data_IF_807075021501
#
_entry.id   IF_807075021501
#
_cell.length_a   1.000
_cell.length_b   1.000
_cell.length_c   1.000
_cell.angle_alpha   90.00
_cell.angle_beta   90.00
_cell.angle_gamma   90.00
#
_symmetry.space_group_name_H-M   'P 1'
#
loop_
_entity.id
_entity.type
_entity.pdbx_description
1 polymer ?
#
# COMPACT_ATOMS: atom_id res chain seq x y z
N UNK A 1 13.63 -4.94 49.54
CA UNK A 1 14.61 -4.61 48.66
C UNK A 1 14.99 -5.35 47.41
N UNK A 2 14.99 -6.90 48.14
CA UNK A 2 15.32 -8.10 46.93
C UNK A 2 13.65 -8.24 45.94
N UNK A 3 13.31 -8.08 46.34
CA UNK A 3 11.43 -8.68 45.54
C UNK A 3 11.04 -7.99 44.33
N UNK A 4 11.09 -6.29 44.90
CA UNK A 4 10.58 -5.08 43.94
C UNK A 4 11.57 -4.86 42.71
N UNK A 5 13.19 -5.99 43.45
CA UNK A 5 13.99 -5.67 41.95
C UNK A 5 13.94 -6.55 40.89
N UNK A 6 13.27 -7.72 41.44
CA UNK A 6 12.72 -9.13 40.99
C UNK A 6 11.76 -9.02 39.94
N UNK A 7 11.02 -7.84 40.65
CA UNK A 7 9.59 -7.48 39.67
C UNK A 7 9.89 -6.50 38.86
N UNK A 8 10.87 -5.76 38.79
CA UNK A 8 11.38 -4.84 37.58
C UNK A 8 12.10 -5.50 36.94
N UNK A 9 12.86 -6.94 37.18
CA UNK A 9 13.92 -7.13 35.97
C UNK A 9 12.92 -7.96 35.64
N UNK A 10 11.78 -8.37 35.68
CA UNK A 10 10.56 -9.42 35.22
C UNK A 10 9.68 -8.81 34.17
N UNK A 11 9.29 -7.45 34.73
CA UNK A 11 8.72 -6.57 33.92
C UNK A 11 9.52 -6.08 32.92
N UNK A 12 10.93 -5.82 32.66
CA UNK A 12 11.46 -5.52 31.85
C UNK A 12 12.20 -6.61 30.45
N UNK A 13 11.77 -8.03 31.40
CA UNK A 13 12.72 -9.28 30.54
C UNK A 13 10.85 -8.92 29.43
N UNK A 14 9.70 -9.24 30.36
CA UNK A 14 8.35 -9.51 29.12
C UNK A 14 8.40 -8.10 28.29
N UNK A 15 8.59 -6.85 28.88
CA UNK A 15 8.38 -5.69 27.69
C UNK A 15 9.07 -6.32 26.25
N UNK A 16 10.74 -6.60 26.89
CA UNK A 16 12.19 -6.61 25.71
C UNK A 16 11.00 -7.77 25.01
N UNK A 17 10.62 -8.96 25.73
CA UNK A 17 10.31 -9.68 24.59
C UNK A 17 9.13 -9.30 23.98
N UNK A 18 8.05 -8.70 24.32
CA UNK A 18 6.83 -8.28 23.74
C UNK A 18 7.47 -7.37 22.33
N UNK A 19 8.39 -6.61 23.14
CA UNK A 19 9.28 -5.56 21.63
C UNK A 19 9.47 -6.28 20.59
N UNK A 20 10.64 -7.44 21.01
CA UNK A 20 11.45 -8.18 20.08
C UNK A 20 10.14 -8.59 19.00
N UNK A 21 8.77 -9.57 19.41
CA UNK A 21 7.88 -9.94 18.86
C UNK A 21 7.26 -8.64 18.01
N UNK A 22 6.97 -8.02 18.52
CA UNK A 22 6.40 -6.85 17.80
C UNK A 22 7.19 -6.15 16.14
N UNK A 23 8.37 -6.57 17.32
CA UNK A 23 9.68 -5.76 15.85
C UNK A 23 10.02 -7.02 14.73
N UNK A 24 9.25 -7.99 15.55
CA UNK A 24 9.66 -9.09 14.34
C UNK A 24 8.53 -9.64 13.47
N UNK A 25 6.98 -8.73 13.84
CA UNK A 25 6.03 -8.72 12.86
C UNK A 25 6.27 -8.30 11.26
N UNK A 26 5.81 -8.97 10.23
CA UNK A 26 5.73 -8.56 9.19
C UNK A 26 4.59 -7.08 9.10
N UNK A 27 4.78 -6.61 8.01
CA UNK A 27 3.96 -5.47 7.80
C UNK A 27 3.56 -4.97 6.36
N UNK A 28 2.33 -5.35 6.17
CA UNK A 28 1.22 -5.20 4.74
C UNK A 28 0.73 -3.54 5.27
N UNK A 29 0.90 -3.17 3.82
CA UNK A 29 0.43 -2.10 3.11
C UNK A 29 -0.94 -1.92 2.51
N UNK A 30 -2.37 -1.60 2.73
CA UNK A 30 -2.96 -2.08 1.85
C UNK A 30 -4.24 -0.82 1.53
N UNK A 31 -4.40 -0.72 0.06
CA UNK A 31 -5.12 0.44 0.05
C UNK A 31 -6.79 0.13 0.06
N UNK A 32 -8.01 0.83 0.18
CA UNK A 32 -9.04 0.87 -0.19
C UNK A 32 -9.65 1.30 -1.05
N UNK A 33 -10.16 0.75 -1.88
CA UNK A 33 -10.76 1.52 -3.18
C UNK A 33 -12.45 0.80 -3.84
N UNK A 34 -12.99 1.72 -4.15
CA UNK A 34 -14.38 1.45 -4.75
C UNK A 34 -15.19 2.49 -5.09
N UNK A 35 -16.63 2.73 -5.45
CA UNK A 35 -17.60 3.80 -5.39
C UNK A 35 -17.68 4.03 -4.42
N UNK A 36 -18.28 5.17 -4.14
CA UNK A 36 -19.23 5.86 -3.05
C UNK A 36 -20.15 5.23 -3.19
N UNK A 37 -20.83 4.86 -1.45
CA UNK A 37 -21.27 4.35 -1.37
C UNK A 37 -21.40 2.41 -1.16
N UNK A 38 -20.25 2.21 -1.78
CA UNK A 38 -19.96 0.64 -1.32
C UNK A 38 -19.14 0.04 -0.11
N UNK A 39 -19.07 0.95 1.16
CA UNK A 39 -19.34 0.42 2.20
C UNK A 39 -17.55 0.94 2.74
N UNK A 40 -16.64 1.20 2.08
CA UNK A 40 -15.57 1.28 2.54
C UNK A 40 -14.99 1.61 3.72
N UNK A 41 -15.53 2.78 4.18
CA UNK A 41 -15.56 3.53 6.03
C UNK A 41 -15.64 2.43 6.81
N UNK A 42 -16.82 1.71 6.43
CA UNK A 42 -18.14 0.43 7.15
C UNK A 42 -16.53 -0.64 7.22
N UNK A 43 -15.92 -1.15 6.25
CA UNK A 43 -15.23 -1.38 5.92
C UNK A 43 -13.91 -1.52 6.95
N UNK A 44 -13.40 -0.34 6.94
CA UNK A 44 -12.57 0.10 7.97
C UNK A 44 -12.45 -0.14 9.32
N UNK A 45 -13.71 1.11 9.42
CA UNK A 45 -14.65 0.77 11.06
C UNK A 45 -15.00 -0.25 11.38
N UNK A 46 -14.74 -1.78 10.85
CA UNK A 46 -15.30 -2.89 11.69
C UNK A 46 -14.02 -3.82 11.66
N UNK A 47 -13.38 -3.33 10.67
CA UNK A 47 -11.84 -4.20 10.60
C UNK A 47 -10.97 -3.72 11.97
N UNK A 48 -10.93 -2.22 12.31
CA UNK A 48 -10.83 -1.75 13.66
C UNK A 48 -10.95 -2.01 14.82
N UNK A 49 -12.77 -2.45 14.94
CA UNK A 49 -13.30 -2.64 15.93
C UNK A 49 -13.41 -4.18 15.98
N UNK A 50 -13.30 -4.95 15.58
CA UNK A 50 -13.25 -6.46 15.46
C UNK A 50 -11.59 -7.20 16.03
N UNK A 51 -10.70 -5.91 15.18
CA UNK A 51 -9.05 -6.75 15.88
C UNK A 51 -9.22 -6.06 16.90
N UNK A 52 -9.84 -5.24 17.67
CA UNK A 52 -9.71 -4.78 19.14
C UNK A 52 -8.86 -3.86 19.18
N UNK A 53 -8.73 -2.58 18.29
CA UNK A 53 -7.35 -1.97 17.84
C UNK A 53 -8.03 -0.44 18.20
N UNK A 54 -9.29 -0.56 18.82
CA UNK A 54 -10.20 0.71 18.97
C UNK A 54 -10.10 0.87 20.57
N UNK A 55 -9.77 2.18 20.69
CA UNK A 55 -9.71 2.77 22.24
C UNK A 55 -11.37 3.40 22.98
N UNK A 56 -11.71 1.93 23.85
CA UNK A 56 -13.48 2.35 24.37
C UNK A 56 -13.81 3.30 24.34
N UNK A 57 -13.49 4.76 24.78
CA UNK A 57 -13.05 5.85 25.01
C UNK A 57 -13.99 6.48 23.36
N UNK A 58 -13.35 5.91 22.46
CA UNK A 58 -14.25 6.43 21.04
C UNK A 58 -15.12 5.58 20.32
N UNK A 59 -15.17 4.02 20.72
CA UNK A 59 -16.77 3.22 20.92
C UNK A 59 -17.72 4.42 21.20
N UNK A 60 -17.31 4.88 23.05
CA UNK A 60 -18.70 5.25 23.35
C UNK A 60 -19.07 6.53 23.04
N UNK A 61 -18.40 7.10 22.20
CA UNK A 61 -18.61 8.41 21.68
C UNK A 61 -19.44 8.38 20.23
N UNK A 62 -18.79 7.58 19.17
CA UNK A 62 -19.37 6.91 18.28
C UNK A 62 -21.38 6.16 18.73
N UNK A 63 -21.22 5.38 19.95
CA UNK A 63 -22.45 5.09 20.22
C UNK A 63 -23.53 5.69 20.91
N UNK A 64 -22.96 7.17 21.43
CA UNK A 64 -23.72 8.53 22.18
C UNK A 64 -24.39 9.02 20.74
N UNK A 65 -23.67 9.56 19.76
CA UNK A 65 -24.29 10.12 18.58
C UNK A 65 -25.70 9.49 17.96
N UNK A 66 -26.11 8.35 18.29
CA UNK A 66 -27.25 7.24 17.23
C UNK A 66 -28.20 7.67 18.55
N UNK A 67 -29.05 8.78 19.02
CA UNK A 67 -30.22 9.22 19.26
C UNK A 67 -31.63 7.84 19.12
N UNK A 68 -31.44 6.67 19.44
CA UNK A 68 -32.60 6.35 19.26
C UNK A 68 -33.01 4.50 19.81
N UNK A 69 -34.24 4.21 20.91
CA UNK A 69 -33.96 2.87 20.88
C UNK A 69 -34.39 1.81 20.11
N UNK A 70 -33.26 1.06 20.22
CA UNK A 70 -33.07 -0.92 19.96
C UNK A 70 -31.57 -0.74 19.58
N UNK A 71 -31.16 -1.48 20.08
CA UNK A 71 -29.18 -1.79 20.41
C UNK A 71 -28.63 -1.32 19.52
N UNK A 72 -28.07 -0.15 19.89
CA UNK A 72 -27.70 0.88 19.23
C UNK A 72 -26.71 0.40 17.95
N UNK A 73 -26.77 0.12 16.83
CA UNK A 73 -25.83 0.18 15.26
C UNK A 73 -25.10 0.91 15.56
N UNK A 74 -23.39 0.25 15.67
CA UNK A 74 -22.19 1.45 15.72
C UNK A 74 -22.28 1.74 14.56
N UNK A 75 -22.00 3.45 14.15
CA UNK A 75 -22.08 3.72 13.10
C UNK A 75 -20.11 3.32 12.69
N UNK A 76 -19.39 2.56 12.14
CA UNK A 76 -18.60 2.58 12.05
C UNK A 76 -17.60 3.39 10.78
N UNK A 77 -18.72 4.08 9.93
CA UNK A 77 -18.42 5.01 8.95
C UNK A 77 -17.74 6.49 10.20
N UNK A 78 -18.49 6.36 11.23
CA UNK A 78 -17.86 7.73 11.72
C UNK A 78 -16.60 7.34 12.74
N UNK A 79 -15.80 5.98 12.68
CA UNK A 79 -14.71 5.89 13.34
C UNK A 79 -13.63 6.11 12.13
N UNK A 80 -13.80 6.20 11.09
CA UNK A 80 -12.82 6.55 10.74
C UNK A 80 -12.89 8.03 9.81
N UNK A 81 -13.96 8.98 9.68
CA UNK A 81 -14.10 10.32 9.23
C UNK A 81 -13.46 10.94 10.10
N UNK A 82 -12.27 11.57 9.90
CA UNK A 82 -11.18 12.01 10.29
C UNK A 82 -11.54 14.03 9.88
N UNK A 83 -11.80 14.00 8.74
CA UNK A 83 -11.95 16.12 8.58
C UNK A 83 -13.41 16.66 8.99
N UNK A 84 -13.40 17.51 9.01
CA UNK A 84 -15.05 17.96 9.10
C UNK A 84 -15.93 18.35 8.13
N UNK A 85 -14.74 18.38 7.30
CA UNK A 85 -15.82 18.56 5.52
C UNK A 85 -15.73 16.76 5.01
N UNK A 86 -15.33 15.90 5.83
CA UNK A 86 -15.29 14.28 5.78
C UNK A 86 -17.06 13.84 6.19
N UNK A 87 -17.09 14.22 7.24
CA UNK A 87 -18.23 13.94 8.19
C UNK A 87 -20.03 14.81 7.25
N UNK A 88 -19.39 16.20 6.85
CA UNK A 88 -20.62 16.76 6.56
C UNK A 88 -20.88 16.57 5.18
N UNK A 89 -20.68 16.19 4.99
CA UNK A 89 -20.48 15.41 3.38
C UNK A 89 -20.79 13.77 3.27
N UNK A 90 -20.28 13.34 3.98
CA UNK A 90 -20.30 11.72 4.09
C UNK A 90 -19.71 10.86 3.26
N UNK A 91 -18.44 11.82 2.86
CA UNK A 91 -17.17 10.87 1.61
C UNK A 91 -15.78 11.09 2.24
N UNK A 92 -15.11 10.21 1.90
CA UNK A 92 -13.70 10.38 2.14
C UNK A 92 -13.12 11.44 1.06
N UNK A 93 -12.29 12.32 1.74
CA UNK A 93 -12.07 13.56 0.74
C UNK A 93 -10.39 13.41 0.02
N UNK A 94 -9.74 12.76 1.29
CA UNK A 94 -8.31 12.62 1.37
C UNK A 94 -7.76 11.77 1.54
N UNK A 95 -6.57 10.93 1.63
CA UNK A 95 -5.95 10.09 2.27
C UNK A 95 -6.19 9.93 3.58
N UNK A 96 -6.33 9.11 4.60
CA UNK A 96 -6.04 9.07 5.29
C UNK A 96 -5.57 7.34 5.91
N UNK A 97 -4.51 7.31 6.68
CA UNK A 97 -3.58 6.50 7.14
C UNK A 97 -4.29 5.90 8.32
N UNK A 98 -4.24 4.62 8.30
CA UNK A 98 -4.80 3.96 9.44
C UNK A 98 -3.53 2.66 10.14
N UNK A 99 -3.74 2.50 10.99
CA UNK A 99 -2.84 1.34 12.06
C UNK A 99 -3.41 0.35 12.78
N UNK A 100 -3.22 -0.75 12.60
CA UNK A 100 -3.93 -1.72 13.81
C UNK A 100 -2.77 -2.78 13.00
N UNK A 101 -2.72 -3.73 14.28
CA UNK A 101 -1.93 -5.04 14.45
C UNK A 101 -3.24 -6.32 15.10
N UNK A 102 -2.42 -7.20 14.62
CA UNK A 102 -2.64 -8.47 14.84
C UNK A 102 -1.81 -9.29 15.40
N UNK A 103 -2.02 -10.29 16.57
CA UNK A 103 -0.79 -11.16 16.72
C UNK A 103 0.19 -11.84 15.73
N UNK A 104 -0.18 -11.87 13.88
CA UNK A 104 0.85 -12.19 13.38
C UNK A 104 0.82 -11.31 12.70
N UNK A 105 0.62 -9.77 12.43
CA UNK A 105 0.89 -9.03 11.23
C UNK A 105 0.58 -7.37 11.68
N UNK A 106 1.29 -6.91 11.24
CA UNK A 106 1.02 -5.13 11.29
C UNK A 106 0.23 -5.05 10.05
N UNK A 107 -0.52 -4.01 10.39
CA UNK A 107 -1.29 -3.67 9.19
C UNK A 107 -0.88 -1.78 9.01
N UNK A 108 -1.25 -1.66 7.44
CA UNK A 108 -1.29 -0.05 7.45
C UNK A 108 -1.95 -0.03 6.10
N UNK A 109 -3.24 1.21 6.73
CA UNK A 109 -4.47 1.48 5.75
C UNK A 109 -4.28 2.02 5.23
N UNK A 110 -4.51 2.89 4.20
CA UNK A 110 -4.89 3.41 2.31
C UNK A 110 -5.88 3.48 2.72
N UNK A 111 -7.11 5.05 3.29
CA UNK A 111 -8.17 4.77 3.06
C UNK A 111 -8.42 5.81 1.77
N UNK A 112 -9.16 5.55 0.58
CA UNK A 112 -8.85 6.46 -0.26
C UNK A 112 -10.35 6.56 -0.69
N UNK A 113 -10.50 7.91 -0.99
CA UNK A 113 -11.86 8.43 -1.89
C UNK A 113 -12.48 7.11 -2.51
N UNK A 114 -13.44 7.11 -2.77
CA UNK A 114 -14.23 6.28 -3.60
C UNK A 114 -14.70 7.64 -5.06
N UNK A 115 -15.04 9.07 -4.68
CA UNK A 115 -15.55 9.86 -5.36
C UNK A 115 -14.55 10.29 -7.24
N UNK A 116 -14.85 10.20 -8.21
CA UNK A 116 -14.06 10.69 -9.44
C UNK A 116 -13.02 11.93 -9.22
N UNK A 117 -13.78 12.84 -8.46
CA UNK A 117 -13.09 13.97 -8.45
C UNK A 117 -11.76 13.83 -7.84
N UNK A 118 -11.72 12.76 -6.87
CA UNK A 118 -10.56 12.66 -5.95
C UNK A 118 -9.51 11.25 -6.09
N UNK A 119 -9.69 11.07 -7.51
CA UNK A 119 -8.40 9.75 -8.21
C UNK A 119 -7.57 10.13 -8.21
N UNK A 120 -7.12 11.18 -7.68
CA UNK A 120 -5.43 11.79 -7.70
C UNK A 120 -4.85 11.02 -6.11
N UNK A 121 -5.94 11.46 -5.08
CA UNK A 121 -5.80 11.16 -3.62
C UNK A 121 -5.55 9.67 -3.65
N UNK A 122 -6.89 9.22 -4.26
CA UNK A 122 -6.53 7.47 -4.46
C UNK A 122 -5.63 7.06 -4.90
N UNK A 123 -4.85 7.19 -6.35
CA UNK A 123 -3.72 6.79 -6.63
C UNK A 123 -2.55 7.20 -5.69
N UNK A 124 -2.40 8.31 -5.37
CA UNK A 124 -1.83 8.49 -4.22
C UNK A 124 -1.32 7.58 -2.94
N UNK A 125 -2.51 7.27 -2.15
CA UNK A 125 -2.83 6.22 -1.10
C UNK A 125 -2.48 4.88 -1.82
N UNK A 126 -2.74 4.81 -3.03
CA UNK A 126 -2.42 3.19 -3.79
C UNK A 126 -1.24 3.33 -4.11
N UNK A 127 0.15 4.10 -4.01
CA UNK A 127 1.08 4.04 -4.71
C UNK A 127 2.39 3.28 -3.79
N UNK A 128 1.85 3.05 -2.91
CA UNK A 128 2.59 2.59 -1.20
C UNK A 128 2.12 1.48 -1.09
N UNK A 129 0.82 0.81 -1.52
CA UNK A 129 0.23 -0.43 -1.27
C UNK A 129 0.85 -1.39 -1.99
N UNK A 130 0.82 -2.51 -0.99
CA UNK A 130 1.19 -3.83 -1.43
C UNK A 130 0.42 -4.55 -1.80
N UNK A 131 -1.15 -4.66 -1.08
CA UNK A 131 -2.17 -4.60 -1.60
C UNK A 131 -3.63 -4.04 -2.17
N UNK A 132 -4.50 -4.15 -3.01
CA UNK A 132 -5.50 -3.02 -3.08
C UNK A 132 -6.68 -3.94 -2.73
N UNK A 133 -7.76 -3.62 -1.85
CA UNK A 133 -9.53 -4.46 -1.59
C UNK A 133 -10.47 -3.29 -2.52
N UNK A 134 -10.75 -3.95 -3.20
CA UNK A 134 -11.70 -3.40 -4.49
C UNK A 134 -13.14 -3.43 -4.04
N UNK A 135 -13.52 -2.53 -3.34
CA UNK A 135 -15.11 -3.04 -2.72
C UNK A 135 -15.96 -3.21 -4.24
N UNK A 136 -16.85 -4.31 -4.14
CA UNK A 136 -17.81 -3.84 -5.36
C UNK A 136 -19.71 -4.39 -4.21
N UNK A 137 -20.11 -3.53 -4.42
CA UNK A 137 -21.47 -3.38 -3.72
C UNK A 137 -22.68 -4.64 -4.64
N UNK A 138 -22.81 -6.00 -4.14
CA UNK A 138 -23.30 -6.65 -5.03
C UNK A 138 -24.78 -6.38 -5.32
N UNK A 139 -25.61 -5.70 -5.14
CA UNK A 139 -26.46 -5.22 -5.94
C UNK A 139 -26.16 -4.39 -7.45
N UNK A 140 -25.51 -3.63 -7.23
CA UNK A 140 -25.09 -2.69 -8.65
C UNK A 140 -24.25 -3.50 -9.20
N UNK A 141 -22.95 -4.74 -8.76
CA UNK A 141 -22.07 -4.70 -9.53
C UNK A 141 -21.12 -4.01 -9.60
N UNK A 142 -20.16 -4.46 -10.70
CA UNK A 142 -18.97 -3.61 -11.13
C UNK A 142 -19.10 -2.20 -11.64
N UNK A 143 -19.17 -1.38 -11.29
CA UNK A 143 -19.17 0.01 -11.71
C UNK A 143 -18.31 0.51 -12.32
N UNK A 144 -18.38 1.82 -13.17
CA UNK A 144 -17.11 2.61 -13.97
C UNK A 144 -15.77 2.40 -12.80
N UNK A 145 -16.25 3.33 -11.76
CA UNK A 145 -15.58 3.58 -10.37
C UNK A 145 -14.34 2.31 -10.06
N UNK A 146 -15.46 1.04 -10.10
CA UNK A 146 -14.62 -0.26 -9.08
C UNK A 146 -13.73 -0.61 -10.86
N UNK A 147 -14.10 -0.59 -12.27
CA UNK A 147 -12.68 -0.89 -13.25
C UNK A 147 -11.82 0.41 -13.15
N UNK A 148 -11.77 1.46 -13.22
CA UNK A 148 -10.95 2.86 -13.17
C UNK A 148 -9.82 2.44 -11.75
N UNK A 149 -10.40 2.06 -10.68
CA UNK A 149 -9.51 1.60 -9.37
C UNK A 149 -8.79 0.98 -9.77
N UNK A 150 -9.46 -0.78 -10.44
CA UNK A 150 -7.94 -1.43 -10.73
C UNK A 150 -7.22 -1.41 -11.91
N UNK A 151 -7.67 -0.77 -13.09
CA UNK A 151 -6.91 -0.02 -13.98
C UNK A 151 -5.82 0.60 -13.33
N UNK A 152 -5.85 1.79 -12.12
CA UNK A 152 -5.05 2.52 -11.30
C UNK A 152 -4.29 1.28 -10.85
N UNK A 153 -4.81 0.51 -10.34
CA UNK A 153 -4.53 -0.51 -9.02
C UNK A 153 -2.96 -1.39 -10.33
N UNK A 154 -3.67 -1.56 -11.14
CA UNK A 154 -2.15 -1.84 -12.13
C UNK A 154 -1.28 -1.61 -12.83
N UNK A 155 -1.52 0.13 -13.02
CA UNK A 155 -0.69 0.84 -13.26
C UNK A 155 0.35 1.02 -12.67
N UNK A 156 -0.42 1.16 -11.25
CA UNK A 156 0.81 1.04 -10.11
C UNK A 156 1.59 0.15 -9.72
N UNK A 157 1.57 -1.17 -10.68
CA UNK A 157 2.40 -2.45 -10.27
C UNK A 157 1.38 -3.31 -8.75
N UNK A 158 0.52 -2.77 -8.55
CA UNK A 158 0.13 -3.21 -6.81
C UNK A 158 -0.37 -4.82 -7.39
N UNK A 159 0.81 -5.56 -6.87
CA UNK A 159 0.99 -6.89 -6.80
C UNK A 159 -0.39 -7.72 -6.90
N UNK A 160 -1.16 -7.97 -5.62
CA UNK A 160 -2.19 -8.56 -5.21
C UNK A 160 -3.47 -7.58 -4.94
N UNK A 161 -4.80 -8.33 -5.83
CA UNK A 161 -5.85 -7.46 -4.98
C UNK A 161 -7.23 -8.14 -4.67
N UNK A 162 -7.92 -7.58 -3.66
CA UNK A 162 -8.91 -8.83 -3.26
C UNK A 162 -10.31 -7.50 -3.89
N UNK A 163 -11.13 -8.43 -4.51
CA UNK A 163 -12.57 -8.04 -4.79
C UNK A 163 -13.59 -8.48 -3.58
N UNK A 164 -13.47 -7.09 -2.64
CA UNK A 164 -14.35 -7.71 -1.85
C UNK A 164 -16.37 -7.21 -2.51
N UNK A 165 -16.95 -8.57 -2.86
CA UNK A 165 -18.22 -8.24 -2.70
C UNK A 165 -18.99 -8.15 -1.21
N UNK A 166 -19.06 -6.73 -1.59
CA UNK A 166 -19.60 -6.41 -0.24
C UNK A 166 -21.40 -5.77 -0.58
N UNK A 167 -21.96 -6.00 0.64
CA UNK A 167 -23.57 -5.87 0.85
C UNK A 167 -23.84 -7.17 1.11
N UNK A 168 -23.45 -8.50 1.15
CA UNK A 168 -24.32 -9.72 0.80
C UNK A 168 -25.25 -10.31 1.66
N UNK A 169 -25.59 -9.15 2.99
CA UNK A 169 -26.15 -8.98 3.38
C UNK A 169 -27.93 -8.52 2.74
N UNK A 170 -27.98 -7.89 1.87
CA UNK A 170 -28.85 -7.30 0.49
C UNK A 170 -29.05 -7.75 -0.15
N UNK A 171 -29.07 -9.38 -0.65
CA UNK A 171 -28.56 -10.02 -1.59
C UNK A 171 -29.11 -11.42 -1.08
N UNK A 172 -29.62 -11.31 0.27
CA UNK A 172 -29.49 -12.83 1.26
C UNK A 172 -28.27 -13.78 0.79
N UNK A 173 -27.40 -13.43 0.76
CA UNK A 173 -26.36 -13.99 0.77
C UNK A 173 -26.24 -14.75 -0.40
N UNK A 174 -26.69 -14.58 -1.54
CA UNK A 174 -26.86 -15.32 -3.01
C UNK A 174 -25.48 -15.99 -3.16
N UNK A 175 -25.06 -17.45 -3.58
CA UNK A 175 -23.80 -17.83 -3.90
C UNK A 175 -23.82 -17.72 -5.33
N UNK A 176 -25.09 -17.30 -6.37
CA UNK A 176 -25.05 -17.31 -7.91
C UNK A 176 -24.85 -15.64 -8.06
N UNK A 177 -24.93 -14.92 -7.41
CA UNK A 177 -24.56 -13.12 -7.30
C UNK A 177 -23.38 -13.18 -6.86
N UNK A 178 -22.68 -13.76 -6.14
CA UNK A 178 -21.23 -14.04 -5.27
C UNK A 178 -20.51 -14.49 -6.74
N UNK A 179 -20.70 -15.77 -7.35
CA UNK A 179 -19.80 -16.56 -8.37
C UNK A 179 -20.03 -15.72 -9.87
N UNK A 180 -20.80 -14.79 -10.16
CA UNK A 180 -21.11 -14.26 -11.24
C UNK A 180 -20.12 -12.86 -11.52
N UNK A 181 -20.23 -11.94 -10.16
CA UNK A 181 -19.77 -11.12 -9.85
C UNK A 181 -18.28 -11.07 -9.37
N UNK A 182 -17.33 -12.43 -8.69
CA UNK A 182 -15.70 -12.83 -9.15
C UNK A 182 -15.97 -13.31 -10.35
N UNK A 183 -16.45 -13.47 -10.94
CA UNK A 183 -15.86 -14.31 -12.05
C UNK A 183 -15.88 -12.79 -13.19
N UNK A 184 -16.62 -12.13 -13.31
CA UNK A 184 -16.74 -10.75 -14.20
C UNK A 184 -15.78 -9.75 -13.37
N UNK A 185 -15.31 -9.78 -12.25
CA UNK A 185 -14.64 -9.00 -11.59
C UNK A 185 -12.65 -9.58 -12.00
N UNK A 186 -12.88 -10.90 -11.93
CA UNK A 186 -11.82 -11.59 -12.67
C UNK A 186 -11.09 -11.72 -14.22
N UNK A 187 -11.95 -11.31 -14.50
CA UNK A 187 -12.09 -11.15 -15.87
C UNK A 187 -11.83 -9.37 -16.38
N UNK A 188 -12.27 -8.30 -15.60
CA UNK A 188 -11.80 -7.06 -15.52
C UNK A 188 -10.11 -7.14 -15.03
N UNK A 189 -9.83 -7.91 -14.21
CA UNK A 189 -8.46 -7.94 -13.80
C UNK A 189 -7.62 -8.65 -15.13
N UNK A 190 -8.13 -9.63 -15.68
CA UNK A 190 -7.07 -10.02 -16.43
C UNK A 190 -7.03 -9.58 -17.59
N UNK A 191 -8.16 -8.79 -18.38
CA UNK A 191 -8.23 -7.31 -18.95
C UNK A 191 -6.81 -6.12 -19.03
N UNK A 192 -6.69 -6.20 -17.61
CA UNK A 192 -6.00 -4.51 -17.10
C UNK A 192 -4.83 -5.31 -16.79
N UNK A 193 -4.21 -6.63 -16.61
CA UNK A 193 -2.84 -7.14 -16.14
C UNK A 193 -2.75 -7.62 -14.91
N UNK A 194 -4.00 -7.71 -14.17
CA UNK A 194 -3.56 -8.31 -12.60
C UNK A 194 -3.64 -9.54 -12.84
N UNK A 195 -2.55 -9.86 -12.42
CA UNK A 195 -2.18 -11.24 -12.11
C UNK A 195 -2.72 -12.51 -11.13
N UNK A 196 -3.51 -11.69 -9.60
CA UNK A 196 -3.70 -12.40 -8.62
C UNK A 196 -4.57 -11.43 -7.95
N UNK A 197 -5.66 -12.29 -7.86
CA UNK A 197 -7.39 -11.56 -7.41
C UNK A 197 -8.15 -12.87 -6.96
N UNK A 198 -8.18 -12.48 -5.68
CA UNK A 198 -9.12 -13.11 -4.41
C UNK A 198 -10.01 -12.18 -4.52
N UNK A 199 -11.54 -13.32 -4.32
CA UNK A 199 -12.45 -12.13 -4.68
C UNK A 199 -13.21 -13.04 -2.73
N UNK A 200 -14.16 -12.33 -2.31
CA UNK A 200 -14.07 -12.39 -0.80
C UNK A 200 -15.74 -11.74 -0.72
N UNK A 201 -16.54 -12.69 -0.75
CA UNK A 201 -18.37 -12.18 -0.05
C UNK A 201 -18.32 -11.49 1.43
N UNK A 202 -18.87 -10.45 1.39
CA UNK A 202 -18.44 -9.92 2.71
C UNK A 202 -19.91 -9.32 3.25
N UNK A 203 -20.21 -8.90 4.33
CA UNK A 203 -21.03 -7.70 4.36
C UNK A 203 -19.99 -7.31 5.69
N UNK A 204 -19.73 -5.40 5.35
CA UNK A 204 -19.17 -5.06 6.61
C UNK A 204 -19.79 -4.59 7.21
N UNK A 205 -21.02 -4.26 7.18
CA UNK A 205 -22.32 -4.10 8.29
C UNK A 205 -22.59 -4.76 9.08
N UNK A 206 -22.95 -5.93 8.81
CA UNK A 206 -22.93 -7.24 9.88
C UNK A 206 -21.79 -7.90 10.48
N UNK A 207 -20.81 -7.92 9.93
CA UNK A 207 -19.34 -8.27 9.89
C UNK A 207 -18.76 -9.97 9.86
N UNK A 208 -19.70 -10.12 8.49
CA UNK A 208 -20.02 -11.58 7.78
C UNK A 208 -18.62 -11.91 6.77
N UNK A 209 -17.34 -12.42 7.21
CA UNK A 209 -16.11 -13.14 6.10
C UNK A 209 -15.70 -12.20 6.61
N UNK A 210 -15.64 -10.75 7.40
CA UNK A 210 -14.69 -9.73 7.72
C UNK A 210 -13.46 -9.98 8.53
N UNK A 211 -14.06 -10.87 9.69
CA UNK A 211 -12.91 -10.80 10.66
C UNK A 211 -12.79 -13.02 10.82
N UNK A 212 -14.30 -13.02 10.97
CA UNK A 212 -14.53 -14.61 10.87
C UNK A 212 -15.86 -15.16 9.70
N UNK A 213 -15.22 -16.30 9.31
CA UNK A 213 -16.17 -16.49 8.51
C UNK A 213 -17.19 -16.73 8.85
N UNK A 214 -18.36 -16.68 8.25
CA UNK A 214 -20.28 -16.57 7.88
C UNK A 214 -20.34 -17.80 7.93
N UNK A 215 -21.29 -17.97 9.06
CA UNK A 215 -22.41 -19.36 8.51
C UNK A 215 -23.42 -18.75 7.69
N UNK A 216 -23.58 -17.60 7.50
CA UNK A 216 -24.83 -17.75 6.22
C UNK A 216 -24.09 -17.72 4.91
N UNK A 217 -22.67 -18.04 4.92
CA UNK A 217 -22.60 -18.44 3.26
C UNK A 217 -21.62 -19.57 3.82
N UNK A 218 -22.33 -20.64 3.72
CA UNK A 218 -21.77 -22.10 3.68
C UNK A 218 -20.88 -22.82 2.82
N UNK A 219 -21.72 -21.87 1.59
CA UNK A 219 -21.17 -22.43 -0.19
C UNK A 219 -19.55 -21.59 -0.19
N UNK A 220 -19.34 -21.16 0.89
CA UNK A 220 -17.90 -20.04 0.33
C UNK A 220 -16.96 -20.92 1.20
N UNK A 221 -15.32 -21.55 0.38
CA UNK A 221 -14.77 -22.20 0.94
C UNK A 221 -13.30 -21.46 1.35
N UNK A 222 -13.50 -20.28 1.03
CA UNK A 222 -12.32 -19.44 1.09
C UNK A 222 -12.23 -18.62 2.55
N UNK A 223 -11.10 -17.87 3.25
CA UNK A 223 -10.56 -17.18 4.28
C UNK A 223 -10.99 -16.15 4.39
N UNK A 224 -11.41 -15.69 5.61
CA UNK A 224 -12.05 -14.66 5.99
C UNK A 224 -11.20 -13.24 5.58
N UNK A 225 -11.70 -12.16 5.24
CA UNK A 225 -10.78 -11.35 4.94
C UNK A 225 -9.72 -11.14 5.37
N UNK A 226 -9.97 -10.71 6.89
CA UNK A 226 -8.84 -10.86 7.71
C UNK A 226 -7.74 -11.69 7.95
N UNK A 227 -8.30 -12.98 7.92
CA UNK A 227 -7.39 -14.18 7.82
C UNK A 227 -6.43 -14.08 5.87
N UNK A 228 -7.14 -13.85 5.31
CA UNK A 228 -6.29 -13.41 4.07
C UNK A 228 -5.55 -12.45 4.33
N UNK A 229 -5.68 -11.14 4.46
CA UNK A 229 -4.23 -10.59 5.01
C UNK A 229 -3.22 -10.84 5.91
N UNK A 230 -3.74 -11.69 6.28
CA UNK A 230 -2.84 -12.09 7.47
C UNK A 230 -1.77 -13.16 6.90
N UNK A 231 -2.41 -13.71 6.25
CA UNK A 231 -1.44 -14.82 5.29
C UNK A 231 -1.09 -14.64 3.96
N UNK A 232 -1.13 -13.69 3.15
CA UNK A 232 -1.64 -13.36 2.10
C UNK A 232 0.34 -12.93 2.62
N UNK A 233 1.18 -13.72 1.22
CA UNK A 233 2.62 -13.22 0.70
C UNK A 233 3.06 -11.95 0.20
N UNK A 234 3.31 -11.31 0.90
CA UNK A 234 3.59 -10.20 0.19
C UNK A 234 5.05 -10.45 -0.75
N UNK A 235 4.86 -10.94 -1.93
CA UNK A 235 5.74 -11.14 -3.27
C UNK A 235 6.91 -9.76 -2.48
N UNK A 236 8.12 -10.61 -2.41
CA UNK A 236 9.07 -9.99 -2.53
C UNK A 236 9.54 -10.01 -3.76
N UNK A 237 8.59 -9.04 -4.73
CA UNK A 237 8.71 -8.74 -6.21
C UNK A 237 10.16 -8.08 -6.35
N UNK A 238 10.78 -7.70 -5.48
CA UNK A 238 12.00 -6.98 -5.89
C UNK A 238 13.40 -7.84 -5.27
N UNK A 239 13.55 -8.38 -4.66
CA UNK A 239 14.51 -9.14 -3.51
C UNK A 239 15.69 -9.61 -4.51
N UNK A 240 14.41 -10.80 -5.83
CA UNK A 240 15.70 -11.56 -6.19
C UNK A 240 16.23 -10.58 -7.68
N UNK A 241 15.59 -9.33 -7.62
CA UNK A 241 15.78 -8.23 -8.73
C UNK A 241 17.51 -8.21 -8.61
N UNK A 242 17.81 -7.46 -9.91
CA UNK A 242 19.03 -6.82 -9.99
C UNK A 242 18.88 -5.31 -8.56
N UNK A 243 19.99 -5.28 -7.87
CA UNK A 243 19.99 -4.51 -6.53
C UNK A 243 19.93 -2.79 -7.57
N UNK A 244 19.23 -1.87 -6.84
CA UNK A 244 19.02 -0.84 -7.50
C UNK A 244 18.60 0.02 -6.46
N UNK A 245 19.61 1.35 -6.31
CA UNK A 245 19.86 2.29 -4.77
C UNK A 245 19.70 4.08 -5.44
N UNK A 246 18.19 4.26 -5.21
CA UNK A 246 18.14 5.89 -5.77
C UNK A 246 18.70 6.58 -4.79
N UNK A 247 19.47 7.25 -5.29
CA UNK A 247 20.24 8.24 -4.20
C UNK A 247 19.18 9.42 -4.07
N UNK A 248 18.99 9.62 -2.35
CA UNK A 248 18.03 10.42 -1.95
C UNK A 248 18.96 11.62 -1.26
N UNK A 249 20.19 11.29 -1.02
CA UNK A 249 21.27 12.29 -0.11
C UNK A 249 22.09 11.59 0.52
N UNK A 250 23.12 12.98 0.27
CA UNK A 250 24.76 12.56 0.54
C UNK A 250 24.79 12.95 1.85
N UNK A 251 25.94 12.02 2.27
CA UNK A 251 26.08 12.22 3.56
C UNK A 251 27.59 12.74 4.10
N UNK A 252 28.11 13.83 4.37
CA UNK A 252 29.54 14.04 5.22
C UNK A 252 29.61 15.17 5.96
N UNK A 253 29.18 13.91 7.08
CA UNK A 253 29.63 14.05 8.84
C UNK A 253 31.03 15.30 8.85
N UNK A 254 31.86 14.68 8.48
CA UNK A 254 33.56 14.96 7.97
C UNK A 254 34.55 14.28 7.25
N UNK A 255 35.42 14.59 7.02
CA UNK A 255 36.10 14.67 5.49
C UNK A 255 36.03 12.95 5.10
N UNK A 256 36.24 12.54 6.21
CA UNK A 256 36.75 10.72 6.05
C UNK A 256 35.71 9.74 5.35
N UNK A 257 34.51 10.55 5.38
CA UNK A 257 33.02 10.07 5.50
C UNK A 257 32.56 10.24 4.25
N UNK A 258 32.05 9.76 3.90
CA UNK A 258 30.70 9.95 2.04
C UNK A 258 30.21 8.63 1.78
N UNK A 259 28.80 8.91 2.60
CA UNK A 259 27.93 8.19 1.80
C UNK A 259 27.12 8.60 1.55
N UNK A 260 25.85 7.51 0.63
CA UNK A 260 25.05 7.67 -0.39
C UNK A 260 23.98 7.36 0.19
N UNK A 261 23.23 7.92 0.85
CA UNK A 261 21.65 7.41 1.39
C UNK A 261 20.10 7.65 0.57
N UNK A 262 20.21 6.74 0.63
CA UNK A 262 18.54 5.78 0.24
C UNK A 262 17.98 4.89 0.40
N UNK A 263 16.59 4.55 0.27
CA UNK A 263 15.89 3.41 0.33
C UNK A 263 16.41 2.71 -1.04
N UNK A 264 16.43 1.21 -0.66
CA UNK A 264 16.44 0.25 -2.25
C UNK A 264 15.77 -0.16 -2.55
N UNK A 265 15.24 0.60 -3.89
CA UNK A 265 13.96 0.12 -4.77
C UNK A 265 14.08 -1.13 -4.90
N UNK A 266 15.06 -2.26 -5.18
CA UNK A 266 15.54 -3.76 -5.83
C UNK A 266 16.24 -4.59 -5.39
N UNK A 267 16.68 -5.84 -5.24
CA UNK A 267 17.63 -6.68 -4.93
C UNK A 267 17.96 -6.19 -3.75
N UNK A 268 19.36 -7.17 -3.34
CA UNK A 268 20.23 -7.42 -2.31
C UNK A 268 21.66 -6.89 -2.23
N UNK A 269 22.45 -6.07 -1.79
CA UNK A 269 24.02 -5.54 -1.95
C UNK A 269 24.68 -6.13 0.16
N UNK A 270 25.87 -6.24 -0.62
CA UNK A 270 26.87 -6.94 0.11
C UNK A 270 27.90 -5.65 0.51
N UNK A 271 28.59 -5.37 1.38
CA UNK A 271 30.39 -4.95 0.92
C UNK A 271 31.12 -5.98 0.18
N UNK A 272 31.76 -5.42 -0.79
CA UNK A 272 32.66 -5.93 -1.72
C UNK A 272 31.94 -6.39 -2.95
N UNK A 273 30.40 -5.62 -3.00
CA UNK A 273 30.03 -5.77 -4.34
C UNK A 273 30.63 -5.04 -5.44
N UNK A 274 30.24 -4.72 -6.75
CA UNK A 274 30.37 -3.93 -7.74
C UNK A 274 29.27 -3.08 -8.09
N UNK A 275 29.07 -2.00 -8.20
CA UNK A 275 28.20 -1.00 -8.06
C UNK A 275 28.52 0.12 -9.24
N UNK A 276 27.72 0.37 -10.26
CA UNK A 276 27.75 1.72 -11.22
C UNK A 276 27.41 2.99 -10.59
N UNK A 277 27.31 4.02 -10.80
CA UNK A 277 26.94 5.55 -10.81
C UNK A 277 26.47 5.57 -11.87
N UNK A 278 24.88 5.66 -11.75
CA UNK A 278 24.30 6.16 -13.16
C UNK A 278 23.68 7.51 -12.61
N UNK A 279 23.89 8.71 -13.89
CA UNK A 279 24.03 7.98 -15.24
C UNK A 279 25.52 8.30 -15.71
N UNK A 280 26.57 8.65 -14.75
CA UNK A 280 28.04 9.10 -14.90
C UNK A 280 28.61 7.45 -15.31
N UNK A 281 28.14 6.29 -15.37
CA UNK A 281 29.00 5.53 -15.95
C UNK A 281 30.25 4.71 -15.10
N UNK A 282 30.00 5.34 -14.03
CA UNK A 282 31.50 5.11 -13.31
C UNK A 282 30.79 3.94 -12.71
N UNK A 283 32.20 2.83 -12.36
CA UNK A 283 31.94 1.52 -11.24
C UNK A 283 32.83 1.86 -10.33
N UNK A 284 32.36 1.39 -9.11
CA UNK A 284 33.25 1.24 -7.59
C UNK A 284 32.52 -0.11 -6.85
N UNK A 285 33.33 -0.32 -5.56
CA UNK A 285 32.86 -1.54 -4.85
C UNK A 285 31.88 -0.74 -3.66
N UNK A 286 30.87 -1.50 -3.39
CA UNK A 286 30.27 -1.13 -1.68
C UNK A 286 31.37 -1.32 -0.76
N UNK A 287 31.85 -0.38 -0.23
CA UNK A 287 32.59 -0.34 1.06
C UNK A 287 32.02 -1.16 2.55
N UNK A 288 30.57 0.18 3.17
CA UNK A 288 30.09 -0.54 3.49
C UNK A 288 28.88 -0.09 3.90
N UNK A 289 27.86 -0.71 4.48
CA UNK A 289 26.32 -0.58 4.27
C UNK A 289 25.89 -0.12 5.50
N UNK A 290 25.83 1.50 6.03
CA UNK A 290 25.63 1.88 7.36
C UNK A 290 23.86 2.51 7.51
N UNK A 291 23.53 2.07 8.49
CA UNK A 291 22.35 1.79 9.47
C UNK A 291 22.21 3.05 10.76
N UNK A 292 21.35 3.33 11.39
CA UNK A 292 21.19 3.89 12.21
C UNK A 292 21.99 2.87 13.85
N UNK A 293 21.61 1.91 13.47
CA UNK A 293 21.81 0.33 14.81
C UNK A 293 23.57 0.29 14.86
N UNK A 294 24.09 0.84 13.26
CA UNK A 294 25.26 -0.03 13.14
C UNK A 294 25.43 -0.03 11.45
N UNK A 295 26.59 -1.24 11.45
CA UNK A 295 26.71 -1.31 9.68
C UNK A 295 26.20 -2.82 9.56
N UNK A 296 25.71 -3.34 8.55
CA UNK A 296 25.25 -4.61 8.00
C UNK A 296 26.09 -5.22 7.09
N UNK A 297 26.28 -6.35 7.39
CA UNK A 297 26.71 -7.61 6.35
C UNK A 297 25.70 -7.78 4.99
N UNK A 298 24.67 -7.76 5.01
CA UNK A 298 23.82 -7.78 3.31
C UNK A 298 22.06 -6.30 3.89
N UNK A 299 22.05 -5.75 3.30
CA UNK A 299 20.72 -5.10 2.97
C UNK A 299 20.00 -5.26 1.40
N UNK A 300 18.57 -5.80 2.10
CA UNK A 300 17.67 -5.55 0.54
C UNK A 300 16.84 -4.87 0.55
N UNK A 301 15.82 -4.33 -0.54
CA UNK A 301 14.86 -3.74 -0.41
C UNK A 301 13.53 -4.36 0.54
N UNK A 302 12.76 -3.54 0.94
CA UNK A 302 12.72 -2.15 0.76
C UNK A 302 13.82 -1.16 2.12
N UNK A 303 14.80 -1.80 2.61
CA UNK A 303 15.52 -0.95 3.41
C UNK A 303 15.88 0.18 3.22
N UNK A 304 15.70 1.07 3.87
CA UNK A 304 16.77 2.67 3.88
C UNK A 304 18.37 2.24 4.53
N UNK A 305 18.92 2.73 3.95
CA UNK A 305 20.08 2.36 3.86
C UNK A 305 21.68 3.32 3.30
N UNK A 306 22.58 3.87 4.10
CA UNK A 306 23.48 4.76 3.53
C UNK A 306 25.01 3.88 3.31
N UNK A 307 25.19 3.90 2.20
CA UNK A 307 25.99 3.17 1.03
C UNK A 307 27.50 3.92 1.32
N UNK A 308 28.53 3.39 1.56
CA UNK A 308 29.75 3.60 1.27
C UNK A 308 30.51 3.40 0.12
N UNK A 309 31.80 3.83 -0.64
CA UNK A 309 32.24 3.32 -1.99
C UNK A 309 33.63 3.57 -1.65
N UNK A 310 34.38 2.49 -2.28
CA UNK A 310 35.53 2.18 -1.89
C UNK A 310 36.53 3.56 -2.70
N UNK A 311 35.65 3.78 -4.03
CA UNK A 311 36.42 4.90 -4.95
C UNK A 311 35.31 6.64 -4.26
N UNK A 312 36.12 7.64 -4.49
CA UNK A 312 35.59 8.85 -3.87
C UNK A 312 34.85 9.24 -5.61
N UNK A 313 33.40 8.76 -6.05
CA UNK A 313 32.92 9.07 -6.86
C UNK A 313 32.07 10.45 -7.12
N UNK A 314 31.89 11.41 -7.80
CA UNK A 314 30.91 12.16 -8.08
C UNK A 314 29.32 11.78 -8.20
N UNK A 315 29.04 11.37 -7.03
CA UNK A 315 27.35 10.81 -6.70
C UNK A 315 26.42 12.01 -6.46
N UNK A 316 25.51 12.65 -6.67
CA UNK A 316 24.51 13.52 -6.06
C UNK A 316 22.97 12.99 -5.77
N UNK A 317 22.40 13.39 -5.10
CA UNK A 317 20.82 13.69 -5.06
C UNK A 317 19.98 13.08 -6.72
N UNK A 318 19.75 12.21 -6.74
CA UNK A 318 18.50 12.25 -8.10
C UNK A 318 20.09 10.67 -9.09
N UNK A 319 20.31 10.70 -8.53
CA UNK A 319 21.76 9.65 -9.22
C UNK A 319 21.02 8.12 -8.75
N UNK A 320 21.32 6.93 -9.17
CA UNK A 320 21.22 6.00 -8.74
C UNK A 320 22.66 5.11 -9.12
N UNK A 321 22.58 4.38 -7.83
CA UNK A 321 23.44 3.10 -7.56
C UNK A 321 23.23 1.96 -8.08
N UNK A 322 23.59 1.04 -8.86
CA UNK A 322 22.81 -0.07 -9.71
C UNK A 322 24.24 -0.97 -9.54
N UNK A 323 23.21 -2.37 -9.51
CA UNK A 323 24.14 -3.67 -9.90
C UNK A 323 25.23 -3.68 -11.31
N UNK A 324 26.57 -3.46 -11.78
CA UNK A 324 27.38 -3.74 -12.48
C UNK A 324 26.75 -4.37 -13.66
N UNK A 325 26.36 -5.96 -13.19
CA UNK A 325 25.84 -6.77 -14.11
C UNK A 325 24.54 -6.59 -14.94
N UNK A 326 23.56 -5.97 -14.08
CA UNK A 326 22.51 -5.45 -15.20
C UNK A 326 22.06 -4.19 -14.82
N UNK A 327 22.50 -3.47 -15.59
CA UNK A 327 22.48 -1.49 -15.19
C UNK A 327 21.20 -1.16 -16.13
N UNK A 328 20.56 -0.26 -15.51
CA UNK A 328 19.47 0.20 -15.63
C UNK A 328 20.07 1.14 -17.42
N UNK A 329 18.89 1.07 -17.96
CA UNK A 329 18.87 1.86 -19.22
C UNK A 329 19.04 3.93 -19.03
N UNK A 330 20.32 4.61 -19.78
CA UNK A 330 20.09 5.82 -19.08
C UNK A 330 19.70 6.15 -21.07
N UNK A 331 18.37 6.84 -21.02
CA UNK A 331 17.56 7.36 -22.23
C UNK A 331 17.18 8.51 -21.76
N UNK A 332 17.08 9.79 -22.98
CA UNK A 332 15.95 10.93 -22.92
C UNK A 332 14.64 10.23 -23.60
N UNK A 333 14.69 9.31 -24.21
CA UNK A 333 13.33 8.87 -25.23
C UNK A 333 12.66 7.45 -24.58
N UNK A 334 11.67 7.16 -23.92
CA UNK A 334 10.82 6.39 -23.33
C UNK A 334 9.19 6.40 -23.85
N UNK A 335 8.98 5.35 -23.94
CA UNK A 335 6.91 5.15 -23.51
C UNK A 335 6.92 4.83 -22.28
N UNK A 336 5.53 5.80 -21.52
CA UNK A 336 5.37 5.10 -20.63
C UNK A 336 3.43 4.68 -20.69
N UNK A 337 2.86 4.44 -19.29
CA UNK A 337 1.62 4.63 -19.35
C UNK A 337 1.02 5.36 -18.78
N UNK A 338 0.44 6.43 -18.65
CA UNK A 338 0.33 7.42 -17.84
C UNK A 338 -1.23 7.34 -17.24
N UNK A 339 -1.58 7.94 -15.56
CA UNK A 339 -3.01 8.26 -15.25
C UNK A 339 -3.04 10.26 -15.40
N UNK A 340 -3.52 10.68 -15.74
CA UNK A 340 -3.80 12.44 -16.50
C UNK A 340 -4.65 12.64 -15.06
N UNK A 341 -4.20 13.40 -14.23
CA UNK A 341 -4.71 13.62 -13.19
C UNK A 341 -5.27 14.88 -12.99
N UNK A 342 -4.79 16.19 -13.69
CA UNK A 342 -4.75 17.22 -14.07
C UNK A 342 -6.15 17.74 -14.74
N UNK A 343 -6.58 18.86 -14.32
CA UNK A 343 -8.20 19.53 -15.10
C UNK A 343 -7.55 19.44 -16.44
N UNK A 344 -6.86 20.51 -16.79
CA UNK A 344 -6.70 20.43 -18.20
C UNK A 344 -5.96 19.53 -19.34
N UNK A 345 -6.40 19.26 -20.40
CA UNK A 345 -5.61 18.18 -20.24
C UNK A 345 -4.09 18.28 -21.08
N UNK A 346 -3.87 16.70 -21.25
CA UNK A 346 -2.69 16.95 -21.17
C UNK A 346 -2.30 17.80 -22.70
N UNK A 347 -0.95 18.68 -22.40
CA UNK A 347 -0.81 19.44 -24.30
C UNK A 347 0.65 18.93 -24.56
N UNK A 348 0.62 18.18 -25.89
CA UNK A 348 2.22 18.01 -26.42
C UNK A 348 3.32 19.72 -26.36
N UNK A 349 2.64 20.53 -26.55
CA UNK A 349 3.82 21.81 -26.80
C UNK A 349 4.22 21.99 -25.31
N UNK A 350 3.88 21.80 -24.27
CA UNK A 350 4.13 22.28 -22.97
C UNK A 350 5.24 21.24 -22.45
N UNK A 351 5.90 22.16 -21.58
CA UNK A 351 7.08 21.44 -21.23
C UNK A 351 6.90 21.25 -19.54
N UNK A 352 6.82 19.79 -19.23
CA UNK A 352 6.41 19.44 -17.83
C UNK A 352 7.82 18.72 -16.67
N UNK A 353 7.79 18.67 -15.77
CA UNK A 353 8.73 18.39 -14.90
C UNK A 353 8.53 16.88 -14.53
N UNK A 354 9.21 15.91 -15.32
CA UNK A 354 9.13 14.21 -14.98
C UNK A 354 10.16 14.58 -13.16
N UNK A 355 9.12 13.65 -12.15
CA UNK A 355 10.27 13.26 -11.29
C UNK A 355 10.26 11.86 -11.35
N UNK A 356 11.59 10.91 -11.71
CA UNK A 356 11.69 9.48 -11.56
C UNK A 356 12.39 9.67 -9.98
N UNK A 357 12.08 8.95 -9.37
CA UNK A 357 12.57 8.48 -7.38
C UNK A 357 12.53 9.88 -7.19
N UNK A 358 14.47 9.89 -6.63
CA UNK A 358 14.69 11.35 -6.42
C UNK A 358 15.14 12.24 -7.83
N UNK A 359 14.73 11.98 -8.56
CA UNK A 359 15.69 12.95 -9.95
C UNK A 359 14.36 13.83 -11.01
N UNK A 360 14.31 15.09 -10.61
CA UNK A 360 13.72 15.98 -11.12
C UNK A 360 13.82 16.48 -12.51
N UNK A 361 13.99 16.30 -13.54
CA UNK A 361 14.36 17.05 -15.16
C UNK A 361 12.84 17.55 -16.36
N UNK A 362 12.99 18.38 -16.83
CA UNK A 362 12.11 18.70 -17.57
C UNK A 362 11.96 17.65 -18.70
N UNK A 363 10.91 17.23 -18.94
CA UNK A 363 10.20 16.84 -19.89
C UNK A 363 9.14 17.13 -21.26
N UNK A 364 9.01 16.54 -22.25
CA UNK A 364 7.86 16.67 -23.45
C UNK A 364 7.35 15.51 -23.55
N UNK A 365 5.88 15.74 -23.65
CA UNK A 365 5.45 14.81 -24.53
C UNK A 365 5.21 14.77 -25.65
N UNK A 366 5.87 13.64 -26.78
CA UNK A 366 5.74 13.89 -28.48
C UNK A 366 4.98 13.07 -28.87
N UNK A 367 4.01 12.57 -28.18
CA UNK A 367 2.96 11.57 -29.39
C UNK A 367 2.27 10.96 -27.81
N UNK A 368 1.11 10.81 -28.53
CA UNK A 368 -0.33 10.18 -27.45
C UNK A 368 -0.21 9.58 -28.13
N UNK A 369 0.07 8.14 -27.97
CA UNK A 369 -0.28 6.42 -29.11
C UNK A 369 -1.80 6.51 -29.01
N UNK A 370 -1.88 6.03 -27.55
CA UNK A 370 -3.73 5.93 -27.12
C UNK A 370 -4.17 6.92 -26.13
N UNK A 371 -5.81 6.41 -26.16
CA UNK A 371 -5.73 6.71 -24.83
C UNK A 371 -6.86 5.10 -24.67
N UNK A 372 -7.15 4.80 -23.08
CA UNK A 372 -7.41 3.81 -22.80
C UNK A 372 -8.69 4.20 -22.17
N UNK A 373 -10.35 4.17 -22.81
CA UNK A 373 -11.27 3.99 -22.39
C UNK A 373 -11.46 3.16 -21.23
N UNK A 374 -12.15 3.92 -20.23
CA UNK A 374 -12.02 2.98 -18.82
C UNK A 374 -13.10 2.02 -18.67
N UNK A 375 -14.13 2.50 -19.65
CA UNK A 375 -15.40 1.73 -19.51
C UNK A 375 -15.17 0.32 -20.49
N UNK A 376 -14.38 0.43 -21.81
CA UNK A 376 -14.13 -0.50 -23.11
C UNK A 376 -13.06 -1.37 -22.65
N UNK A 377 -12.10 -0.64 -21.94
CA UNK A 377 -10.70 -1.12 -21.82
C UNK A 377 -9.85 -1.63 -23.20
#
# INVERSE_FOLDING_TARGET
MALTQTLEEQAAFEIEEFLAIEQAKDLLRFSTAGSVDDGKSTLIGRLLYDSRNVYEDHVRAVTRSGGGSAASAIDFALLTDGLRAEREQGITIDVAYRFFSTTRRKFIIADTPGHEQYTRNMATGASTADLAIILVDARKGILTQSRRHAFIAALLGIPRVVAAINKMDLVDYSEEVFTRLSGNFRELARRVGLESVEAIPISALEGDNVVHLSERTPWYEGPSLLEYLENVEIADVNGDAPFRLPVQRVIRPHQNFRGFAGQIAAGTVRPGDRVIALPSGRESRVESIVTFDGELEAASAPLSVTLTLEDELDISRGDLIASVDDPPAVTNHFAASVVWLHEQPLALEWRYLLKHASRVVPARVRVVRHRVDIETL
#
